data_IF_449501047808
#
_entry.id   IF_449501047808
#
_cell.length_a   1.000
_cell.length_b   1.000
_cell.length_c   1.000
_cell.angle_alpha   90.00
_cell.angle_beta   90.00
_cell.angle_gamma   90.00
#
_symmetry.space_group_name_H-M   'P 1'
#
loop_
_entity.id
_entity.type
_entity.pdbx_description
1 polymer ?
#
# COMPACT_ATOMS: atom_id res chain seq x y z
N UNK A 1 -19.94 -5.91 11.42
CA UNK A 1 -20.04 -5.75 10.20
C UNK A 1 -20.50 -4.16 9.64
N UNK A 2 -20.61 -3.96 8.64
CA UNK A 2 -21.04 -2.55 8.01
C UNK A 2 -22.12 -2.32 8.03
N UNK A 3 -22.68 -1.35 8.39
CA UNK A 3 -23.85 -0.82 9.00
C UNK A 3 -24.41 0.13 7.61
N UNK A 4 -25.29 0.63 7.79
CA UNK A 4 -26.12 1.65 7.41
C UNK A 4 -26.51 1.97 5.92
N UNK A 5 -26.79 0.70 5.10
CA UNK A 5 -27.35 1.19 3.51
C UNK A 5 -28.31 -0.51 3.63
N UNK A 6 -29.63 -0.04 3.20
CA UNK A 6 -30.29 -1.25 3.24
C UNK A 6 -30.70 -1.15 1.73
N UNK A 7 -30.36 -2.35 1.22
CA UNK A 7 -30.35 -3.01 -0.38
C UNK A 7 -31.65 -3.72 -0.70
N UNK A 8 -32.21 -3.22 -2.00
CA UNK A 8 -33.76 -3.59 -2.43
C UNK A 8 -33.53 -5.03 -2.27
N UNK A 9 -35.00 -5.82 -2.14
CA UNK A 9 -34.82 -6.69 -2.24
C UNK A 9 -34.36 -7.76 -3.39
N UNK A 10 -34.13 -7.39 -4.30
CA UNK A 10 -33.72 -7.61 -5.76
C UNK A 10 -32.06 -7.76 -5.37
N UNK A 11 -31.72 -6.47 -5.01
CA UNK A 11 -29.97 -7.18 -4.69
C UNK A 11 -29.86 -7.76 -3.69
N UNK A 12 -30.62 -7.95 -2.71
CA UNK A 12 -30.25 -9.07 -1.28
C UNK A 12 -30.34 -10.65 -1.99
N UNK A 13 -31.52 -10.67 -3.24
CA UNK A 13 -31.81 -12.20 -3.93
C UNK A 13 -30.63 -12.60 -4.86
N UNK A 14 -30.02 -11.09 -5.44
CA UNK A 14 -28.51 -11.44 -6.11
C UNK A 14 -27.46 -11.74 -5.47
N UNK A 15 -27.10 -11.17 -4.50
CA UNK A 15 -25.74 -11.58 -3.45
C UNK A 15 -26.30 -12.81 -3.01
N UNK A 16 -27.42 -13.10 -2.62
CA UNK A 16 -27.76 -14.74 -2.07
C UNK A 16 -27.45 -15.86 -2.88
N UNK A 17 -27.78 -15.41 -4.44
CA UNK A 17 -27.77 -16.27 -5.17
C UNK A 17 -25.84 -16.47 -5.82
N UNK A 18 -25.50 -15.61 -5.45
CA UNK A 18 -23.49 -15.75 -5.49
C UNK A 18 -23.06 -15.89 -4.73
N UNK A 19 -23.53 -15.82 -2.98
CA UNK A 19 -23.35 -16.49 -1.82
C UNK A 19 -23.77 -18.17 -2.33
N UNK A 20 -24.69 -18.69 -2.57
CA UNK A 20 -25.38 -19.71 -2.59
C UNK A 20 -24.16 -20.68 -3.65
N UNK A 21 -24.37 -20.14 -4.94
CA UNK A 21 -23.04 -20.44 -6.13
C UNK A 21 -21.53 -20.89 -5.49
N UNK A 22 -20.83 -20.04 -4.94
CA UNK A 22 -19.62 -19.89 -4.07
C UNK A 22 -19.66 -20.88 -3.00
N UNK A 23 -20.21 -21.21 -2.03
CA UNK A 23 -20.83 -22.21 -1.19
C UNK A 23 -20.55 -23.56 -1.73
N UNK A 24 -21.74 -24.01 -2.73
CA UNK A 24 -21.76 -24.38 -3.56
C UNK A 24 -20.19 -25.30 -4.05
N UNK A 25 -19.19 -24.75 -4.93
CA UNK A 25 -18.48 -24.59 -5.22
C UNK A 25 -17.54 -24.98 -4.55
N UNK A 26 -17.39 -25.52 -3.40
CA UNK A 26 -16.40 -26.26 -2.57
C UNK A 26 -16.83 -27.85 -2.79
N UNK A 27 -17.66 -28.49 -2.74
CA UNK A 27 -17.93 -29.58 -3.04
C UNK A 27 -18.29 -29.71 -4.81
N UNK A 28 -18.71 -28.74 -5.40
CA UNK A 28 -18.86 -28.70 -6.68
C UNK A 28 -18.36 -29.15 -8.11
N UNK A 29 -18.39 -29.39 -8.93
CA UNK A 29 -17.31 -29.32 -10.71
C UNK A 29 -16.73 -27.64 -10.70
N UNK A 30 -15.47 -28.05 -10.53
CA UNK A 30 -14.93 -26.49 -10.68
C UNK A 30 -15.38 -26.49 -12.36
N UNK A 31 -15.72 -24.75 -12.19
CA UNK A 31 -15.81 -24.32 -13.56
C UNK A 31 -14.61 -23.32 -13.68
N UNK A 32 -13.77 -23.58 -14.68
CA UNK A 32 -12.10 -23.07 -14.56
C UNK A 32 -12.02 -21.31 -14.75
N UNK A 33 -11.41 -20.76 -14.22
CA UNK A 33 -11.28 -19.52 -13.87
C UNK A 33 -11.36 -18.58 -15.36
N UNK A 34 -10.65 -19.74 -15.89
CA UNK A 34 -10.68 -19.27 -17.86
C UNK A 34 -11.61 -18.86 -18.67
N UNK A 35 -12.93 -19.14 -17.68
CA UNK A 35 -14.32 -19.18 -18.35
C UNK A 35 -15.17 -18.42 -17.85
N UNK A 36 -15.14 -17.00 -17.42
CA UNK A 36 -15.71 -16.59 -16.44
C UNK A 36 -17.16 -15.99 -16.69
N UNK A 37 -17.73 -16.13 -18.15
CA UNK A 37 -18.94 -16.04 -18.92
C UNK A 37 -19.52 -17.56 -18.41
N UNK A 38 -19.46 -18.72 -18.54
CA UNK A 38 -20.06 -19.55 -18.20
C UNK A 38 -20.33 -19.49 -16.63
N UNK A 39 -19.47 -18.72 -15.45
CA UNK A 39 -19.17 -18.93 -14.32
C UNK A 39 -20.11 -17.43 -13.79
N UNK A 40 -20.24 -16.91 -14.06
CA UNK A 40 -20.98 -15.32 -14.59
C UNK A 40 -22.41 -15.72 -14.98
N UNK A 41 -23.23 -17.11 -15.97
CA UNK A 41 -24.40 -17.59 -16.12
C UNK A 41 -24.80 -18.38 -14.75
N UNK A 42 -24.17 -19.19 -14.56
CA UNK A 42 -24.43 -20.00 -13.18
C UNK A 42 -24.60 -18.96 -12.06
N UNK A 43 -23.96 -18.20 -11.51
CA UNK A 43 -23.51 -17.38 -10.24
C UNK A 43 -24.89 -16.37 -10.39
N UNK A 44 -24.90 -15.82 -11.12
CA UNK A 44 -26.33 -15.20 -11.02
C UNK A 44 -27.77 -15.91 -11.83
N UNK A 45 -27.27 -16.64 -12.34
CA UNK A 45 -28.57 -17.39 -13.01
C UNK A 45 -29.41 -16.72 -14.03
N UNK A 46 -28.27 -15.72 -14.98
CA UNK A 46 -29.45 -15.36 -15.91
C UNK A 46 -28.31 -15.87 -17.38
N UNK A 47 -28.86 -15.79 -18.62
CA UNK A 47 -28.90 -16.06 -20.00
C UNK A 47 -27.39 -15.19 -20.47
N UNK A 48 -26.79 -16.58 -20.92
CA UNK A 48 -25.31 -15.40 -21.86
C UNK A 48 -25.46 -14.77 -22.84
N UNK A 49 -26.73 -14.50 -23.24
CA UNK A 49 -26.77 -13.40 -23.99
C UNK A 49 -27.06 -11.99 -23.19
N UNK A 50 -27.67 -11.92 -21.79
CA UNK A 50 -27.93 -11.01 -20.61
C UNK A 50 -26.44 -10.46 -20.47
N UNK A 51 -25.77 -11.25 -20.39
CA UNK A 51 -24.10 -11.29 -19.68
C UNK A 51 -23.42 -10.46 -21.09
N UNK A 52 -23.29 -10.84 -21.99
CA UNK A 52 -23.08 -9.72 -23.34
C UNK A 52 -23.70 -8.41 -23.07
N UNK A 53 -24.93 -8.27 -23.20
CA UNK A 53 -25.37 -7.18 -23.42
C UNK A 53 -25.30 -6.92 -21.89
N UNK A 54 -24.83 -6.71 -21.35
CA UNK A 54 -24.75 -6.11 -19.26
C UNK A 54 -22.88 -5.62 -19.91
N UNK A 55 -22.21 -6.15 -20.09
CA UNK A 55 -20.75 -6.25 -20.90
C UNK A 55 -20.74 -5.23 -21.75
N UNK A 56 -21.21 -5.09 -22.49
CA UNK A 56 -21.98 -3.78 -23.55
C UNK A 56 -22.24 -2.56 -22.56
N UNK A 57 -23.00 -2.83 -22.29
CA UNK A 57 -23.61 -1.31 -21.72
C UNK A 57 -22.63 -1.01 -20.82
N UNK A 58 -22.02 -1.89 -19.64
CA UNK A 58 -20.97 -1.34 -18.80
C UNK A 58 -19.66 -1.15 -19.44
N UNK A 59 -19.36 -1.57 -20.69
CA UNK A 59 -18.23 -0.41 -21.67
C UNK A 59 -18.90 0.90 -22.14
N UNK A 60 -19.94 0.93 -22.42
CA UNK A 60 -20.24 2.29 -23.04
C UNK A 60 -20.59 2.87 -21.58
N UNK A 61 -21.12 2.54 -20.39
CA UNK A 61 -21.09 3.29 -18.94
C UNK A 61 -19.81 4.14 -18.95
N UNK A 62 -18.54 3.18 -19.05
CA UNK A 62 -17.06 3.96 -18.73
C UNK A 62 -16.54 4.49 -20.05
N UNK A 63 -16.82 4.59 -20.86
CA UNK A 63 -16.62 5.47 -21.79
C UNK A 63 -17.11 6.45 -21.56
N UNK A 64 -18.46 6.86 -21.52
CA UNK A 64 -19.17 8.08 -21.22
C UNK A 64 -18.75 8.53 -19.91
N UNK A 65 -18.57 7.59 -18.97
CA UNK A 65 -17.91 8.28 -17.38
C UNK A 65 -16.29 8.63 -18.21
N UNK A 66 -15.55 8.14 -18.81
CA UNK A 66 -14.66 9.12 -19.01
C UNK A 66 -14.51 9.94 -20.15
N UNK A 67 -15.33 9.89 -20.65
CA UNK A 67 -15.78 11.54 -21.73
C UNK A 67 -16.56 12.76 -20.90
N UNK A 68 -16.86 12.35 -19.64
CA UNK A 68 -17.34 13.57 -18.88
C UNK A 68 -15.91 13.77 -17.88
N UNK A 69 -15.25 12.73 -17.69
CA UNK A 69 -14.26 13.07 -16.75
C UNK A 69 -12.99 13.82 -17.38
N UNK A 70 -12.75 13.67 -19.32
CA UNK A 70 -12.12 14.79 -19.93
C UNK A 70 -12.88 16.11 -20.02
N UNK A 71 -14.36 16.12 -20.36
CA UNK A 71 -14.62 17.81 -20.71
C UNK A 71 -14.71 18.30 -18.95
N UNK A 72 -15.00 17.86 -17.59
CA UNK A 72 -14.28 18.35 -16.70
C UNK A 72 -13.04 19.09 -16.29
N UNK A 73 -11.93 18.06 -17.14
CA UNK A 73 -10.88 18.45 -17.44
C UNK A 73 -10.78 19.73 -18.27
N UNK A 74 -10.87 19.80 -19.29
CA UNK A 74 -10.99 21.24 -20.15
C UNK A 74 -12.08 22.29 -19.40
N UNK A 75 -12.72 21.98 -19.10
CA UNK A 75 -13.36 22.99 -18.39
C UNK A 75 -12.88 23.67 -17.29
N UNK A 76 -12.24 22.66 -16.29
CA UNK A 76 -11.07 23.41 -15.38
C UNK A 76 -9.92 24.17 -15.82
N UNK A 77 -9.43 23.80 -17.22
CA UNK A 77 -8.05 24.60 -17.43
C UNK A 77 -9.02 25.63 -18.37
N UNK A 78 -9.59 25.96 -18.24
CA UNK A 78 -10.20 27.03 -19.90
C UNK A 78 -10.40 28.18 -18.76
N UNK A 79 -11.63 27.73 -16.94
CA UNK A 79 -11.46 28.63 -16.46
C UNK A 79 -10.36 29.53 -15.82
N UNK A 80 -9.20 28.04 -15.57
CA UNK A 80 -8.31 28.54 -15.06
C UNK A 80 -7.03 29.33 -15.82
N UNK A 81 -7.04 29.36 -17.57
CA UNK A 81 -7.13 30.56 -18.20
C UNK A 81 -7.71 31.57 -18.09
N UNK A 82 -9.12 31.86 -17.81
CA UNK A 82 -9.80 33.06 -17.67
C UNK A 82 -9.43 34.06 -16.29
N UNK A 83 -9.05 33.14 -15.76
CA UNK A 83 -8.96 33.50 -14.02
C UNK A 83 -7.49 34.29 -14.62
N UNK A 84 -6.55 33.31 -15.05
CA UNK A 84 -5.04 34.15 -15.27
C UNK A 84 -5.21 35.57 -15.54
N UNK A 85 -6.57 36.12 -16.63
CA UNK A 85 -6.06 37.00 -17.88
C UNK A 85 -6.38 38.12 -16.79
N UNK A 86 -7.34 38.00 -15.51
CA UNK A 86 -7.77 38.95 -15.21
C UNK A 86 -6.78 39.50 -13.86
N UNK A 87 -5.80 38.51 -13.14
CA UNK A 87 -4.52 38.93 -12.32
C UNK A 87 -3.56 39.76 -12.58
N UNK A 88 -3.53 40.71 -13.70
CA UNK A 88 -2.54 41.03 -14.20
C UNK A 88 -2.73 42.57 -13.55
N UNK A 89 -3.36 43.37 -12.80
CA UNK A 89 -3.57 44.44 -12.28
C UNK A 89 -3.92 44.59 -11.16
N UNK A 90 -3.13 44.80 -10.12
CA UNK A 90 -3.04 45.05 -8.51
C UNK A 90 -2.10 45.00 -7.66
N UNK A 91 -1.08 45.75 -7.92
CA UNK A 91 0.07 45.48 -7.14
C UNK A 91 0.35 46.54 -6.20
N UNK A 92 -0.04 47.40 -5.19
CA UNK A 92 0.25 47.79 -4.04
C UNK A 92 -0.54 48.35 -3.20
N UNK A 93 -0.13 47.87 -2.63
CA UNK A 93 -0.25 49.01 -1.38
C UNK A 93 0.21 47.73 0.80
N UNK A 94 1.13 48.48 0.99
CA UNK A 94 1.64 48.45 2.71
C UNK A 94 1.16 47.62 3.25
N UNK A 95 2.53 46.74 4.40
CA UNK A 95 2.60 46.73 5.84
C UNK A 95 1.23 45.79 6.74
N UNK A 96 1.28 45.32 7.69
CA UNK A 96 2.74 45.02 8.83
C UNK A 96 2.06 43.96 9.69
N UNK A 97 2.70 43.08 10.58
CA UNK A 97 3.83 42.85 11.35
C UNK A 97 3.92 41.51 12.09
N UNK A 98 5.11 41.33 12.70
CA UNK A 98 5.14 40.80 14.25
C UNK A 98 4.87 39.85 14.59
N UNK A 99 5.79 38.42 15.15
CA UNK A 99 5.95 37.75 16.57
C UNK A 99 4.87 37.14 16.83
N UNK A 100 5.38 35.96 17.80
CA UNK A 100 6.36 35.47 18.06
C UNK A 100 6.22 33.68 18.35
N UNK A 101 7.72 33.58 18.82
CA UNK A 101 8.40 32.63 20.43
C UNK A 101 8.17 31.13 20.07
N UNK A 102 8.59 30.12 20.07
CA UNK A 102 8.86 28.59 20.98
C UNK A 102 8.45 28.47 21.73
N UNK A 103 8.36 26.95 22.86
CA UNK A 103 8.92 25.94 22.40
C UNK A 103 8.08 24.56 22.20
N UNK A 104 8.85 23.31 22.32
CA UNK A 104 8.54 21.66 22.74
C UNK A 104 9.03 20.84 23.66
N UNK A 105 7.87 19.81 23.74
CA UNK A 105 8.39 18.43 24.59
C UNK A 105 7.50 17.21 24.03
N UNK A 106 8.39 15.65 24.51
CA UNK A 106 8.94 15.21 24.87
C UNK A 106 8.47 13.83 25.13
N UNK A 107 9.07 12.60 24.59
CA UNK A 107 8.70 11.17 24.89
C UNK A 107 9.19 10.48 26.36
N UNK A 108 8.17 8.95 26.70
CA UNK A 108 8.74 8.09 26.99
C UNK A 108 8.51 6.91 26.15
N UNK A 109 9.36 5.99 26.99
CA UNK A 109 9.49 3.95 26.18
C UNK A 109 8.93 3.53 27.65
N UNK A 110 8.21 1.52 27.28
CA UNK A 110 8.74 0.94 28.00
C UNK A 110 8.92 -0.35 27.18
N UNK A 111 9.29 -1.51 28.14
CA UNK A 111 9.85 -2.62 27.46
C UNK A 111 8.94 -4.08 28.23
N UNK A 112 9.43 -5.23 27.61
CA UNK A 112 9.46 -6.61 28.13
C UNK A 112 9.27 -7.79 26.73
N UNK A 113 9.94 -8.59 26.61
CA UNK A 113 10.74 -9.76 26.68
C UNK A 113 9.61 -10.92 27.25
N UNK A 114 9.51 -11.93 27.16
CA UNK A 114 10.62 -13.13 26.73
C UNK A 114 10.23 -14.35 26.15
N UNK A 115 10.86 -15.37 25.08
CA UNK A 115 11.20 -16.43 24.90
C UNK A 115 10.51 -17.71 24.99
N UNK A 116 10.92 -18.15 23.80
CA UNK A 116 11.43 -19.46 23.46
C UNK A 116 10.43 -20.69 22.88
N UNK A 117 10.56 -21.61 21.63
CA UNK A 117 10.47 -23.08 21.36
C UNK A 117 9.98 -23.57 20.42
N UNK A 118 9.63 -23.60 18.99
CA UNK A 118 10.31 -25.22 18.11
C UNK A 118 9.28 -25.82 17.88
N UNK A 119 9.75 -26.19 16.34
CA UNK A 119 9.21 -27.42 15.30
C UNK A 119 7.64 -27.08 15.10
N UNK A 120 6.56 -27.44 14.34
CA UNK A 120 7.53 -28.95 12.55
C UNK A 120 6.97 -27.87 11.50
N UNK A 121 7.22 -28.15 9.87
CA UNK A 121 7.52 -27.63 9.13
C UNK A 121 6.20 -28.53 8.35
N UNK A 122 5.16 -27.62 7.52
CA UNK A 122 4.36 -27.36 6.65
C UNK A 122 5.27 -26.12 5.73
N UNK A 123 4.83 -26.18 4.41
CA UNK A 123 4.76 -24.76 3.58
C UNK A 123 3.83 -24.75 2.91
N UNK A 124 3.40 -23.18 3.43
CA UNK A 124 2.54 -22.27 2.40
C UNK A 124 3.10 -21.59 1.56
N UNK A 125 3.23 -21.56 0.53
CA UNK A 125 3.30 -20.53 -0.40
C UNK A 125 2.68 -18.99 -0.71
N UNK A 126 2.45 -18.24 -0.02
CA UNK A 126 1.48 -17.08 0.40
C UNK A 126 2.06 -16.00 -0.61
N UNK A 127 2.22 -15.48 -1.45
CA UNK A 127 2.61 -14.62 -2.32
C UNK A 127 1.97 -13.34 -2.29
N UNK A 128 2.79 -11.94 -1.60
CA UNK A 128 2.19 -10.58 -1.71
C UNK A 128 1.64 -9.69 -2.65
N UNK A 129 1.23 -9.56 -3.77
CA UNK A 129 0.97 -8.44 -4.41
C UNK A 129 0.55 -7.04 -4.00
N UNK A 130 2.06 -6.17 -3.92
CA UNK A 130 1.39 -4.61 -3.99
C UNK A 130 1.73 -4.13 -5.15
N UNK A 131 0.97 -3.61 -5.60
CA UNK A 131 1.15 -2.19 -7.25
C UNK A 131 2.21 -1.46 -6.43
N UNK A 132 3.50 -2.16 -7.76
CA UNK A 132 4.67 -0.83 -7.45
C UNK A 132 4.13 0.31 -7.95
N UNK A 133 4.98 1.35 -7.61
CA UNK A 133 4.61 3.11 -7.81
C UNK A 133 4.99 3.51 -9.37
N UNK A 134 4.29 3.36 -10.20
CA UNK A 134 4.23 4.01 -11.55
C UNK A 134 3.80 5.61 -11.47
N UNK A 135 5.18 6.45 -11.70
CA UNK A 135 4.49 7.57 -11.82
C UNK A 135 5.42 8.60 -13.16
N UNK A 136 4.79 9.78 -13.41
CA UNK A 136 4.14 11.21 -12.42
C UNK A 136 3.02 11.75 -12.94
N UNK A 137 1.68 11.63 -12.85
CA UNK A 137 0.22 12.79 -13.47
C UNK A 137 -0.35 12.64 -11.95
N UNK A 138 -0.61 14.09 -11.56
CA UNK A 138 -1.41 14.14 -10.61
C UNK A 138 -1.69 13.60 -9.21
N UNK A 139 -2.77 14.29 -8.16
CA UNK A 139 -2.68 14.10 -6.94
C UNK A 139 -3.77 13.00 -6.99
N UNK A 140 -4.46 11.90 -7.76
CA UNK A 140 -5.56 11.10 -7.46
C UNK A 140 -5.06 10.12 -6.31
N UNK A 141 -5.93 10.15 -5.48
CA UNK A 141 -5.80 9.18 -4.51
C UNK A 141 -6.47 8.09 -4.81
N UNK A 142 -4.94 6.98 -5.16
CA UNK A 142 -5.32 5.71 -5.10
C UNK A 142 -5.26 5.00 -3.83
N UNK A 143 -6.37 3.86 -4.50
CA UNK A 143 -6.56 2.76 -3.64
C UNK A 143 -5.43 1.67 -3.18
N UNK A 144 -5.31 1.21 -2.71
CA UNK A 144 -4.34 0.95 -2.22
C UNK A 144 -5.01 -0.76 -1.13
N UNK A 145 -4.30 -1.85 -1.43
CA UNK A 145 -4.91 -3.19 -1.24
C UNK A 145 -3.49 -3.82 -0.65
N UNK A 146 -3.79 -4.52 0.62
CA UNK A 146 -2.23 -5.68 1.05
C UNK A 146 -3.60 -6.69 1.27
N UNK A 147 -2.99 -8.00 0.72
CA UNK A 147 -4.04 -9.16 0.96
C UNK A 147 -2.73 -10.62 0.89
N UNK A 148 -3.39 -11.62 1.54
CA UNK A 148 -2.43 -12.92 1.35
C UNK A 148 -3.38 -13.76 0.84
N UNK A 149 -2.75 -14.53 -0.53
CA UNK A 149 -3.18 -15.56 -1.14
C UNK A 149 -2.09 -16.40 -1.22
N UNK A 150 -3.69 -18.23 -1.29
CA UNK A 150 -2.52 -19.02 -1.09
C UNK A 150 -3.43 -20.12 -2.09
N UNK A 151 -2.90 -21.11 -2.59
CA UNK A 151 -3.50 -22.24 -3.37
C UNK A 151 -4.90 -22.27 -3.65
N UNK A 152 -5.51 -22.39 -2.20
CA UNK A 152 -7.26 -22.44 -2.16
C UNK A 152 -7.81 -20.80 -2.57
N UNK A 153 -6.72 -19.43 -2.55
CA UNK A 153 -6.81 -18.37 -3.34
C UNK A 153 -6.87 -17.39 -2.06
N UNK A 154 -7.75 -16.00 -2.08
CA UNK A 154 -8.12 -14.82 -1.01
C UNK A 154 -8.47 -15.19 0.43
N UNK A 155 -7.04 -14.77 1.44
CA UNK A 155 -7.43 -15.08 2.83
C UNK A 155 -8.10 -14.04 3.19
N UNK A 156 -9.35 -13.81 3.14
CA UNK A 156 -10.47 -12.69 3.02
C UNK A 156 -10.00 -11.65 4.54
N UNK A 157 -9.80 -12.34 5.77
CA UNK A 157 -8.96 -12.01 7.04
C UNK A 157 -7.84 -11.04 6.75
N UNK A 158 -7.37 -11.44 6.05
CA UNK A 158 -5.74 -10.52 5.69
C UNK A 158 -6.05 -9.17 4.82
N UNK A 159 -6.84 -8.94 4.21
CA UNK A 159 -7.69 -8.11 3.00
C UNK A 159 -7.59 -6.54 3.99
N UNK A 160 -6.65 -5.54 4.25
CA UNK A 160 -6.32 -4.50 4.61
C UNK A 160 -6.77 -3.79 3.02
N UNK A 161 -6.99 -2.71 3.30
CA UNK A 161 -8.01 -1.57 2.17
C UNK A 161 -7.46 0.08 2.58
N UNK A 162 -7.12 0.37 1.72
CA UNK A 162 -6.29 2.32 2.44
C UNK A 162 -6.56 3.14 1.27
N UNK A 163 -6.76 4.38 1.57
CA UNK A 163 -6.05 5.58 0.73
C UNK A 163 -4.64 5.89 0.82
N UNK A 164 -4.41 5.61 -0.47
CA UNK A 164 -2.62 5.92 -0.35
C UNK A 164 -2.44 7.72 -0.89
N UNK A 165 -2.36 7.95 0.10
CA UNK A 165 -2.12 9.49 0.05
C UNK A 165 -0.45 9.91 0.20
N UNK A 166 -0.22 11.21 0.13
CA UNK A 166 1.44 11.75 0.73
C UNK A 166 1.67 11.59 1.78
N UNK A 167 0.65 11.12 3.00
CA UNK A 167 0.80 11.36 4.12
C UNK A 167 0.67 9.32 4.38
N UNK A 168 -0.14 8.91 3.98
CA UNK A 168 -0.74 7.46 3.89
C UNK A 168 0.08 6.33 3.12
N UNK A 169 0.94 6.29 2.80
CA UNK A 169 1.67 5.57 1.58
C UNK A 169 2.61 3.76 2.73
N UNK A 170 2.56 2.87 1.83
CA UNK A 170 3.14 1.60 2.51
C UNK A 170 4.64 2.06 3.46
N UNK A 171 4.56 1.54 4.80
CA UNK A 171 5.56 1.71 5.23
C UNK A 171 6.04 0.63 6.04
N UNK A 172 7.47 0.45 7.25
CA UNK A 172 7.33 -0.76 8.24
C UNK A 172 6.33 -0.59 9.36
N UNK A 173 5.94 0.21 9.77
CA UNK A 173 4.99 0.42 11.04
C UNK A 173 3.66 0.09 10.40
N UNK A 174 2.90 0.65 9.13
CA UNK A 174 2.06 0.03 8.83
C UNK A 174 2.18 -1.96 8.24
N UNK A 175 3.11 -1.80 7.57
CA UNK A 175 2.88 -3.46 6.97
C UNK A 175 2.75 -4.28 8.67
N UNK A 176 3.81 -4.12 9.53
CA UNK A 176 4.12 -4.44 10.99
C UNK A 176 2.81 -4.76 11.73
N UNK A 177 1.95 -3.75 11.76
CA UNK A 177 0.53 -3.17 12.28
C UNK A 177 -0.04 -4.12 11.53
N UNK A 178 -0.26 -4.16 10.14
CA UNK A 178 -1.01 -5.75 8.96
C UNK A 178 -0.84 -6.99 9.38
N UNK A 179 0.47 -7.03 9.37
CA UNK A 179 1.36 -8.56 9.50
C UNK A 179 1.03 -8.91 10.75
N UNK A 180 1.58 -8.44 11.89
CA UNK A 180 0.88 -9.34 12.95
C UNK A 180 -0.29 -9.53 13.53
N UNK A 181 -2.10 -9.15 13.10
CA UNK A 181 -2.77 -9.53 13.90
C UNK A 181 -3.13 -10.32 12.57
N UNK A 182 -2.50 -10.64 11.20
CA UNK A 182 -2.81 -11.29 10.06
C UNK A 182 -2.05 -13.04 10.33
N UNK A 183 -1.08 -12.44 11.02
CA UNK A 183 -0.03 -13.73 11.56
C UNK A 183 -1.00 -14.46 12.28
N UNK A 184 -1.37 -13.69 13.30
CA UNK A 184 -2.26 -14.59 14.45
C UNK A 184 -3.52 -15.17 14.00
N UNK A 185 -3.97 -14.19 12.95
CA UNK A 185 -5.50 -14.40 12.22
C UNK A 185 -5.50 -16.07 11.94
N UNK A 186 -3.95 -16.58 10.94
CA UNK A 186 -3.53 -17.53 9.69
C UNK A 186 -3.36 -18.41 11.26
N UNK A 187 -2.68 -18.08 12.37
CA UNK A 187 -1.92 -19.33 13.10
C UNK A 187 -3.16 -20.62 14.03
N UNK A 188 -4.22 -19.18 14.44
CA UNK A 188 -5.53 -19.54 14.54
C UNK A 188 -6.89 -20.58 13.59
N UNK A 189 -6.66 -19.75 12.66
CA UNK A 189 -7.34 -20.79 11.12
C UNK A 189 -6.71 -21.96 10.99
N UNK A 190 -5.17 -22.34 11.05
CA UNK A 190 -4.32 -23.54 10.42
C UNK A 190 -3.67 -23.93 11.52
N UNK A 191 -3.91 -23.79 12.62
CA UNK A 191 -3.50 -24.19 14.12
C UNK A 191 -1.70 -24.29 13.86
N UNK A 192 -1.50 -24.28 15.12
CA UNK A 192 0.21 -24.24 15.93
C UNK A 192 0.83 -25.01 15.28
N UNK A 193 0.46 -26.18 15.15
CA UNK A 193 1.14 -27.74 14.74
C UNK A 193 1.63 -27.11 13.10
N UNK A 194 1.41 -26.55 12.24
CA UNK A 194 1.45 -26.11 10.66
C UNK A 194 2.47 -24.95 11.12
N UNK A 195 3.30 -25.22 10.34
CA UNK A 195 4.27 -24.07 10.34
C UNK A 195 3.38 -23.38 9.09
N UNK A 196 3.88 -21.63 8.61
CA UNK A 196 3.08 -21.23 7.44
C UNK A 196 4.37 -20.19 7.00
N UNK A 197 4.94 -20.58 5.44
CA UNK A 197 5.72 -19.81 5.28
C UNK A 197 4.97 -18.78 4.83
N UNK A 198 5.39 -16.95 4.33
CA UNK A 198 4.92 -16.43 3.76
C UNK A 198 5.93 -15.56 2.69
N UNK A 199 5.66 -15.61 1.37
CA UNK A 199 6.68 -15.12 0.07
C UNK A 199 6.16 -13.80 -0.22
N UNK A 200 7.05 -12.90 0.41
CA UNK A 200 7.11 -11.25 -0.12
C UNK A 200 8.12 -11.16 -1.19
N UNK A 201 8.05 -9.62 -1.70
CA UNK A 201 8.66 -9.77 -2.73
C UNK A 201 10.36 -8.43 -1.83
N UNK A 202 11.00 -8.08 -2.56
CA UNK A 202 12.59 -7.60 -1.92
C UNK A 202 12.46 -6.16 -1.48
N UNK A 203 10.56 -6.02 -1.11
CA UNK A 203 10.29 -4.06 -0.90
C UNK A 203 11.18 -3.67 0.27
N UNK A 204 11.51 -2.30 0.62
CA UNK A 204 11.72 -1.84 1.25
C UNK A 204 11.84 -1.38 2.70
N UNK A 205 10.28 -1.69 3.06
CA UNK A 205 9.89 -1.65 4.62
C UNK A 205 9.65 -3.15 4.90
N UNK A 206 9.67 -3.94 4.31
CA UNK A 206 9.97 -5.41 5.15
C UNK A 206 11.23 -5.78 5.77
N UNK A 207 12.74 -5.23 5.49
CA UNK A 207 13.67 -5.72 6.14
C UNK A 207 13.82 -4.10 7.02
N UNK A 208 14.35 -4.16 7.69
CA UNK A 208 14.29 -3.65 8.49
C UNK A 208 16.16 -3.62 8.86
N UNK A 209 16.99 -1.89 8.14
CA UNK A 209 18.79 -2.63 8.61
C UNK A 209 18.60 -1.94 10.16
N UNK A 210 19.89 -3.17 11.04
CA UNK A 210 20.51 -1.92 11.64
C UNK A 210 20.69 -0.57 11.77
N UNK A 211 20.84 -0.25 12.50
CA UNK A 211 21.23 1.63 12.84
C UNK A 211 22.95 1.74 12.33
N UNK A 212 23.71 0.34 12.61
CA UNK A 212 24.96 0.61 12.20
C UNK A 212 24.72 0.52 10.40
N UNK A 213 24.15 -0.10 10.04
CA UNK A 213 23.90 -0.26 8.31
C UNK A 213 22.80 0.68 8.01
N UNK A 214 22.77 1.98 8.92
CA UNK A 214 21.74 3.00 7.97
C UNK A 214 22.77 3.74 7.29
N UNK A 215 22.72 3.70 6.19
CA UNK A 215 23.77 4.26 5.19
C UNK A 215 22.80 5.65 4.21
N UNK A 216 23.58 6.90 4.44
CA UNK A 216 23.01 8.12 3.78
C UNK A 216 22.96 7.74 2.12
N UNK A 217 21.49 8.17 1.48
CA UNK A 217 21.25 8.06 0.47
C UNK A 217 21.19 9.09 -0.26
N UNK A 218 21.13 9.68 -1.44
CA UNK A 218 21.10 10.57 -2.77
C UNK A 218 20.18 11.65 -2.24
N UNK A 219 18.96 10.99 -1.43
CA UNK A 219 18.12 12.37 -1.02
C UNK A 219 18.57 12.62 0.32
N UNK A 220 19.36 12.32 1.25
CA UNK A 220 19.46 12.70 2.28
C UNK A 220 20.38 14.06 2.67
N UNK A 221 20.15 15.16 3.82
CA UNK A 221 20.49 16.10 3.91
C UNK A 221 22.80 15.82 3.73
N UNK A 222 22.80 17.36 3.50
CA UNK A 222 24.50 16.82 3.53
C UNK A 222 25.39 17.19 4.97
N UNK A 223 24.05 17.64 5.58
CA UNK A 223 24.57 17.65 7.03
C UNK A 223 24.36 16.48 7.80
N UNK A 224 23.27 15.35 7.23
CA UNK A 224 23.70 14.16 8.02
C UNK A 224 24.30 13.24 7.27
N UNK A 225 24.90 13.38 6.08
CA UNK A 225 25.56 12.88 5.29
C UNK A 225 27.43 13.04 6.11
N UNK A 226 27.29 14.01 5.97
CA UNK A 226 28.19 15.07 7.25
C UNK A 226 28.38 14.46 8.45
N UNK A 227 27.41 14.15 9.10
CA UNK A 227 27.25 13.67 10.92
C UNK A 227 27.70 11.85 10.62
N UNK A 228 26.71 11.39 9.72
CA UNK A 228 27.27 9.99 9.53
C UNK A 228 29.13 9.24 9.33
N UNK A 229 29.30 10.33 8.49
CA UNK A 229 30.67 10.36 8.44
C UNK A 229 32.26 10.49 9.64
N UNK A 230 31.40 11.58 10.56
CA UNK A 230 31.91 12.00 11.59
C UNK A 230 31.91 10.47 12.76
N UNK A 231 30.39 10.24 13.05
CA UNK A 231 30.24 8.96 13.56
C UNK A 231 31.20 7.85 13.48
N UNK A 232 31.74 7.72 12.25
CA UNK A 232 32.72 7.02 12.07
C UNK A 232 34.59 6.86 12.00
N UNK A 233 34.46 8.40 12.51
CA UNK A 233 35.78 8.85 12.27
C UNK A 233 36.72 9.05 11.11
N UNK A 234 35.66 9.02 9.85
CA UNK A 234 36.30 9.26 8.83
C UNK A 234 36.03 10.83 8.43
N UNK A 235 37.50 11.26 8.06
CA UNK A 235 37.42 12.86 7.55
C UNK A 235 37.33 13.46 6.34
N UNK A 236 36.68 14.73 6.09
CA UNK A 236 36.30 14.97 4.87
C UNK A 236 36.48 16.53 4.69
N UNK A 237 37.16 17.19 3.93
CA UNK A 237 37.26 18.43 3.82
C UNK A 237 35.94 19.28 3.90
N UNK A 238 35.92 20.29 4.84
CA UNK A 238 34.17 21.13 4.57
C UNK A 238 34.27 21.81 3.01
N UNK A 239 34.56 21.88 2.19
CA UNK A 239 34.56 22.14 1.24
C UNK A 239 33.36 21.32 -0.12
N UNK A 240 33.78 20.02 0.35
CA UNK A 240 33.10 18.78 -0.55
C UNK A 240 31.89 19.23 -0.49
N UNK A 241 31.95 18.73 -1.84
CA UNK A 241 30.29 18.90 -2.54
C UNK A 241 29.59 17.44 -2.05
N UNK A 242 28.04 17.32 -1.85
CA UNK A 242 27.47 16.37 -1.53
C UNK A 242 27.59 15.15 -2.68
N UNK A 243 28.27 14.96 -3.84
CA UNK A 243 28.30 13.91 -4.67
C UNK A 243 30.21 13.30 -3.73
N UNK A 244 30.76 13.65 -3.67
CA UNK A 244 32.17 13.65 -2.89
C UNK A 244 31.81 12.94 -1.86
N UNK A 245 31.11 13.69 -0.55
CA UNK A 245 30.51 13.25 0.53
C UNK A 245 29.75 11.86 0.42
N UNK A 246 28.98 11.66 -0.67
CA UNK A 246 28.59 10.06 -1.05
C UNK A 246 29.63 9.22 -1.50
N UNK A 247 30.68 9.67 -2.66
CA UNK A 247 31.43 9.33 -2.66
C UNK A 247 32.47 7.75 -1.46
N UNK A 248 33.20 9.14 -0.70
CA UNK A 248 33.60 8.63 0.55
C UNK A 248 32.26 7.51 1.22
N UNK A 249 30.79 8.49 1.68
CA UNK A 249 29.86 7.62 1.91
C UNK A 249 29.89 5.84 1.60
N UNK A 250 29.97 5.71 -0.06
CA UNK A 250 29.83 4.40 -0.71
C UNK A 250 30.99 3.64 -0.39
N UNK A 251 32.67 4.31 -0.52
CA UNK A 251 33.76 3.68 -0.35
C UNK A 251 33.89 3.09 1.46
N UNK A 252 33.47 3.41 2.24
CA UNK A 252 33.23 3.17 3.25
C UNK A 252 31.92 2.69 4.00
N UNK A 253 30.96 2.10 3.31
CA UNK A 253 29.20 1.47 3.39
C UNK A 253 29.95 0.09 4.05
N UNK A 254 29.30 -0.23 5.80
CA UNK A 254 29.46 -1.48 5.84
C UNK A 254 28.71 -2.37 4.97
N UNK A 255 28.47 -3.56 5.57
CA UNK A 255 27.88 -5.19 5.45
C UNK A 255 26.45 -4.33 5.79
N UNK A 256 25.38 -4.80 4.53
CA UNK A 256 24.01 -4.43 5.15
C UNK A 256 23.66 -5.23 6.07
N UNK A 257 23.63 -5.44 7.14
CA UNK A 257 23.28 -6.23 7.93
C UNK A 257 21.63 -6.16 8.79
N UNK A 258 20.72 -6.64 8.54
CA UNK A 258 19.15 -6.63 8.94
C UNK A 258 19.27 -6.94 9.97
N UNK A 259 17.93 -6.21 10.96
CA UNK A 259 17.07 -6.67 12.23
C UNK A 259 16.46 -8.31 11.63
N UNK A 260 17.02 -8.99 12.50
CA UNK A 260 16.33 -10.52 12.52
C UNK A 260 16.07 -10.96 13.81
N UNK A 261 14.93 -11.05 13.74
CA UNK A 261 13.78 -11.53 14.80
C UNK A 261 14.58 -12.23 16.15
N UNK A 262 14.70 -12.51 17.27
CA UNK A 262 15.47 -13.64 17.73
C UNK A 262 14.80 -15.26 17.89
N UNK A 263 15.63 -16.24 16.96
CA UNK A 263 15.52 -17.49 16.80
C UNK A 263 14.95 -17.76 18.41
N UNK A 264 13.28 -18.09 18.81
CA UNK A 264 12.55 -18.48 19.49
C UNK A 264 12.32 -19.92 19.68
#
# INVERSE_FOLDING_TARGET
MPTGKEFSVEVKQLLFRVIDFVENEKDGPIVPLNNVDERLVKMLNISQSSITRLKHELKVLREQAAQQEQQLKEEEANQVHCLRSHTTQNTTTKRRASSSSLPPRKIPHRRRSCNVSSVSSSTIDVTLLIPQPIAPQKKSARLAVSALISVDGYRLRSIDIWACTEEHQMNSDRFLSWLDPTCATLRSEIGDKQRIAICLDNAPWYNVLTDESIVPKRSSRKEFIGKWLKDRDIEFPKKFLKAQLLELVSANAPAKEFLVDPFE
#
